data_IF_869209018764
#
_entry.id   IF_869209018764
#
_cell.length_a   1.000
_cell.length_b   1.000
_cell.length_c   1.000
_cell.angle_alpha   90.00
_cell.angle_beta   90.00
_cell.angle_gamma   90.00
#
_symmetry.space_group_name_H-M   'P 1'
#
loop_
_entity.id
_entity.type
_entity.pdbx_description
1 polymer ?
#
# COMPACT_ATOMS: atom_id res chain seq x y z
N UNK A 1 -50.31 -63.65 -17.35
CA UNK A 1 -49.90 -63.02 -18.52
C UNK A 1 -49.31 -62.06 -19.06
N UNK A 2 -47.96 -61.63 -19.55
CA UNK A 2 -47.96 -60.83 -20.07
C UNK A 2 -47.55 -59.42 -19.39
N UNK A 3 -46.52 -59.34 -18.44
CA UNK A 3 -45.56 -58.15 -18.10
C UNK A 3 -44.50 -58.16 -18.29
N UNK A 4 -44.25 -57.93 -19.65
CA UNK A 4 -42.56 -57.98 -20.29
C UNK A 4 -42.12 -57.31 -21.71
N UNK A 5 -43.03 -56.74 -21.89
CA UNK A 5 -42.85 -55.16 -23.46
C UNK A 5 -42.62 -53.90 -23.01
N UNK A 6 -42.73 -53.60 -22.19
CA UNK A 6 -42.61 -51.86 -21.68
C UNK A 6 -41.76 -51.47 -20.88
N UNK A 7 -40.38 -53.21 -20.66
CA UNK A 7 -39.71 -52.74 -19.99
C UNK A 7 -37.99 -51.94 -20.89
N UNK A 8 -38.03 -52.96 -21.90
CA UNK A 8 -37.30 -52.94 -23.06
C UNK A 8 -37.39 -51.57 -24.14
N UNK A 9 -38.56 -50.91 -24.07
CA UNK A 9 -38.65 -49.71 -24.73
C UNK A 9 -38.12 -48.43 -24.20
N UNK A 10 -38.11 -48.73 -22.90
CA UNK A 10 -37.85 -47.32 -21.89
C UNK A 10 -36.36 -47.35 -22.04
N UNK A 11 -35.23 -48.68 -22.11
CA UNK A 11 -33.94 -48.60 -22.89
C UNK A 11 -33.30 -48.09 -23.73
N UNK A 12 -33.99 -48.25 -24.36
CA UNK A 12 -33.83 -47.81 -25.88
C UNK A 12 -34.24 -46.52 -25.76
N UNK A 13 -35.24 -45.52 -25.53
CA UNK A 13 -35.15 -44.19 -25.32
C UNK A 13 -34.15 -43.76 -24.56
N UNK A 14 -33.78 -44.17 -23.27
CA UNK A 14 -32.27 -43.70 -22.65
C UNK A 14 -31.49 -43.63 -23.31
N UNK A 15 -31.12 -44.71 -23.58
CA UNK A 15 -29.94 -44.51 -24.68
C UNK A 15 -29.14 -43.73 -25.32
N UNK A 16 -30.56 -43.58 -26.50
CA UNK A 16 -30.51 -42.60 -27.48
C UNK A 16 -30.74 -41.03 -27.17
N UNK A 17 -31.19 -40.85 -25.61
CA UNK A 17 -31.11 -39.52 -24.95
C UNK A 17 -29.51 -39.53 -24.34
N UNK A 18 -29.14 -40.59 -24.23
CA UNK A 18 -27.66 -40.58 -24.01
C UNK A 18 -26.73 -39.99 -24.77
N UNK A 19 -26.88 -41.19 -25.56
CA UNK A 19 -25.81 -40.93 -27.31
C UNK A 19 -26.32 -39.37 -27.60
N UNK A 20 -27.28 -39.00 -27.53
CA UNK A 20 -27.43 -37.22 -28.14
C UNK A 20 -26.80 -36.46 -27.00
N UNK A 21 -26.95 -36.81 -26.08
CA UNK A 21 -26.49 -35.44 -25.01
C UNK A 21 -24.84 -35.67 -25.39
N UNK A 22 -24.51 -37.16 -25.11
CA UNK A 22 -22.76 -37.24 -25.55
C UNK A 22 -22.57 -36.37 -27.14
N UNK A 23 -23.10 -36.18 -27.85
CA UNK A 23 -23.05 -36.37 -29.08
C UNK A 23 -23.14 -34.54 -29.08
N UNK A 24 -23.93 -33.96 -28.57
CA UNK A 24 -24.18 -32.47 -28.38
C UNK A 24 -22.64 -32.03 -27.18
N UNK A 25 -22.61 -32.87 -26.52
CA UNK A 25 -21.67 -32.67 -25.46
C UNK A 25 -20.31 -32.49 -26.58
N UNK A 26 -19.81 -33.20 -27.14
CA UNK A 26 -18.86 -33.71 -28.40
C UNK A 26 -19.08 -32.15 -29.01
N UNK A 27 -20.27 -32.10 -29.70
CA UNK A 27 -20.24 -30.84 -30.88
C UNK A 27 -19.87 -29.36 -30.09
N UNK A 28 -20.38 -29.31 -28.58
CA UNK A 28 -19.98 -28.32 -27.95
C UNK A 28 -18.19 -28.06 -27.91
N UNK A 29 -17.99 -29.01 -27.61
CA UNK A 29 -16.52 -29.27 -26.92
C UNK A 29 -15.49 -29.14 -28.36
N UNK A 30 -15.98 -29.52 -29.74
CA UNK A 30 -15.28 -29.00 -30.77
C UNK A 30 -16.15 -28.03 -31.67
N UNK A 31 -17.01 -27.13 -31.15
CA UNK A 31 -16.94 -25.76 -31.50
C UNK A 31 -15.56 -25.13 -31.18
N UNK A 32 -14.85 -24.18 -31.57
CA UNK A 32 -13.93 -23.61 -31.53
C UNK A 32 -14.39 -22.55 -30.64
N UNK A 33 -14.26 -22.54 -29.09
CA UNK A 33 -14.41 -21.43 -28.86
C UNK A 33 -13.59 -19.97 -29.35
N UNK A 34 -13.81 -19.19 -29.25
CA UNK A 34 -13.20 -18.15 -30.13
C UNK A 34 -12.33 -18.23 -29.14
N UNK A 35 -10.84 -18.20 -29.54
CA UNK A 35 -9.70 -18.06 -28.97
C UNK A 35 -9.56 -16.29 -28.68
N UNK A 36 -10.02 -16.59 -27.35
CA UNK A 36 -10.08 -15.37 -26.55
C UNK A 36 -8.71 -14.64 -26.70
N UNK A 37 -7.64 -14.38 -28.09
CA UNK A 37 -6.40 -13.62 -27.64
C UNK A 37 -6.46 -13.19 -26.73
N UNK A 38 -5.96 -13.50 -25.30
CA UNK A 38 -5.42 -12.94 -24.45
C UNK A 38 -3.79 -12.23 -24.35
N UNK A 39 -3.62 -11.72 -25.96
CA UNK A 39 -2.51 -10.95 -25.98
C UNK A 39 -2.88 -9.67 -25.52
N UNK A 40 -2.41 -9.66 -24.06
CA UNK A 40 -2.68 -8.34 -23.64
C UNK A 40 -3.12 -7.38 -24.09
N UNK A 41 -3.96 -6.28 -24.37
CA UNK A 41 -3.92 -5.02 -25.38
C UNK A 41 -2.72 -4.37 -24.86
N UNK A 42 -2.25 -4.18 -25.85
CA UNK A 42 -1.22 -3.46 -26.16
C UNK A 42 -1.35 -2.43 -24.73
N UNK A 43 -0.40 -2.39 -24.03
CA UNK A 43 -0.56 -2.03 -22.50
C UNK A 43 -0.05 -0.31 -22.53
N UNK A 44 -0.36 0.97 -22.66
CA UNK A 44 0.04 1.70 -23.02
C UNK A 44 0.86 2.24 -22.24
N UNK A 45 2.51 2.69 -22.64
CA UNK A 45 3.27 2.55 -22.15
C UNK A 45 3.84 4.73 -22.04
N UNK A 46 3.88 4.92 -20.46
CA UNK A 46 4.36 5.86 -20.45
C UNK A 46 5.10 6.04 -19.34
N UNK A 47 6.15 7.46 -19.53
CA UNK A 47 7.49 7.36 -19.39
C UNK A 47 7.38 9.11 -19.00
N UNK A 48 8.09 9.09 -17.77
CA UNK A 48 8.13 10.15 -17.06
C UNK A 48 9.68 10.89 -15.87
N UNK A 49 10.30 11.82 -16.17
CA UNK A 49 11.51 12.03 -15.03
C UNK A 49 11.08 13.20 -14.20
N UNK A 50 11.62 13.00 -12.76
CA UNK A 50 11.24 14.03 -11.79
C UNK A 50 12.44 14.05 -11.57
N UNK A 51 12.84 15.18 -11.58
CA UNK A 51 14.57 15.89 -11.56
C UNK A 51 14.42 16.93 -10.12
N UNK A 52 15.13 16.57 -9.58
CA UNK A 52 15.30 18.00 -8.61
C UNK A 52 15.91 19.08 -8.94
N UNK A 53 15.87 20.16 -8.53
CA UNK A 53 16.22 21.19 -9.10
C UNK A 53 17.97 21.00 -8.91
N UNK A 54 18.37 20.96 -10.11
CA UNK A 54 20.40 21.31 -9.92
C UNK A 54 20.82 21.94 -10.62
N UNK A 55 21.76 22.31 -9.28
CA UNK A 55 22.46 22.88 -10.17
C UNK A 55 23.46 22.59 -10.88
N UNK A 56 24.04 22.66 -11.63
CA UNK A 56 25.02 22.10 -13.08
C UNK A 56 26.06 21.67 -12.60
N UNK A 57 26.18 21.59 -11.54
CA UNK A 57 28.01 20.71 -11.29
C UNK A 57 27.88 19.50 -9.91
N UNK A 58 26.21 19.45 -9.37
CA UNK A 58 26.47 18.70 -8.40
C UNK A 58 25.91 16.85 -9.08
N UNK A 59 26.59 15.57 -7.69
CA UNK A 59 26.19 14.55 -8.13
C UNK A 59 24.96 14.09 -7.71
N UNK A 60 24.60 13.15 -9.08
CA UNK A 60 22.97 12.95 -9.27
C UNK A 60 22.59 11.22 -9.51
N UNK A 61 21.99 10.90 -8.28
CA UNK A 61 21.62 9.53 -8.18
C UNK A 61 20.06 9.27 -9.19
N UNK A 62 20.43 8.41 -9.96
CA UNK A 62 19.30 8.31 -11.06
C UNK A 62 18.65 6.90 -10.17
N UNK A 63 17.17 6.56 -10.19
CA UNK A 63 16.50 5.35 -9.66
C UNK A 63 15.25 5.58 -10.70
N UNK A 64 14.97 4.45 -11.00
CA UNK A 64 13.93 4.16 -12.15
C UNK A 64 13.27 2.63 -11.81
N UNK A 65 11.52 3.10 -11.26
CA UNK A 65 10.23 2.25 -11.44
C UNK A 65 9.62 2.01 -12.42
N UNK A 66 8.87 1.00 -12.68
CA UNK A 66 8.19 0.60 -13.60
C UNK A 66 7.14 -0.63 -12.63
N UNK A 67 5.93 -0.23 -13.05
CA UNK A 67 4.34 -0.25 -12.64
C UNK A 67 3.45 -0.60 -13.56
N UNK A 68 2.55 -0.96 -13.06
CA UNK A 68 0.98 -1.03 -14.15
C UNK A 68 -0.33 -0.16 -12.79
N UNK A 69 -0.73 0.67 -13.77
CA UNK A 69 -1.92 1.29 -12.60
C UNK A 69 -3.33 1.24 -13.42
N UNK A 70 -4.07 1.10 -13.04
CA UNK A 70 -5.22 0.96 -13.02
C UNK A 70 -6.19 1.88 -12.36
N UNK A 71 -6.77 3.09 -13.38
CA UNK A 71 -7.16 4.29 -12.92
C UNK A 71 -9.00 3.92 -12.91
N UNK A 72 -9.61 4.57 -12.57
CA UNK A 72 -11.05 4.90 -12.07
C UNK A 72 -12.22 4.21 -13.06
N UNK A 73 -11.28 4.42 -14.60
CA UNK A 73 -12.07 4.30 -15.71
C UNK A 73 -11.67 3.28 -16.69
N UNK A 74 -11.13 2.55 -15.28
CA UNK A 74 -10.79 0.82 -16.08
C UNK A 74 -9.37 1.10 -16.90
N UNK A 75 -8.63 1.85 -17.19
CA UNK A 75 -7.97 2.01 -18.56
C UNK A 75 -6.41 1.85 -17.47
N UNK A 76 -5.98 0.37 -18.17
CA UNK A 76 -4.73 0.10 -17.49
C UNK A 76 -3.22 0.57 -18.54
N UNK A 77 -2.50 1.22 -17.74
CA UNK A 77 -1.26 1.81 -18.11
C UNK A 77 0.01 1.57 -17.88
N UNK A 78 0.77 1.23 -18.48
CA UNK A 78 2.49 1.12 -18.05
C UNK A 78 3.13 2.17 -17.06
N UNK A 79 3.54 2.34 -16.26
CA UNK A 79 4.22 3.52 -16.03
C UNK A 79 5.90 3.54 -15.89
N UNK A 80 6.44 4.32 -16.26
CA UNK A 80 7.71 4.19 -16.13
C UNK A 80 8.30 5.45 -15.66
N UNK A 81 8.57 5.83 -14.26
CA UNK A 81 9.63 7.21 -13.72
C UNK A 81 10.98 7.28 -13.60
N UNK A 82 11.18 7.94 -13.68
CA UNK A 82 12.94 8.02 -13.44
C UNK A 82 13.20 8.98 -12.29
N UNK A 83 14.06 9.16 -11.31
CA UNK A 83 13.79 10.06 -10.29
C UNK A 83 15.52 10.14 -10.55
N UNK A 84 15.85 12.05 -10.31
CA UNK A 84 17.61 12.10 -10.44
C UNK A 84 17.40 13.23 -9.53
N UNK A 85 17.88 12.40 -8.20
CA UNK A 85 18.31 12.93 -6.73
C UNK A 85 18.79 13.58 -6.74
N UNK A 86 19.41 14.47 -6.18
CA UNK A 86 20.69 15.25 -5.26
C UNK A 86 21.44 14.07 -4.91
N UNK A 87 22.79 13.70 -5.16
CA UNK A 87 23.68 12.60 -4.07
C UNK A 87 23.74 13.03 -2.75
N UNK A 88 23.90 14.18 -2.39
CA UNK A 88 24.41 15.10 -1.23
C UNK A 88 23.12 15.02 -0.18
N UNK A 89 21.86 14.95 -0.88
CA UNK A 89 19.93 14.97 0.27
C UNK A 89 20.14 13.84 0.24
N UNK A 90 20.41 12.53 -0.82
CA UNK A 90 20.23 11.56 -0.13
C UNK A 90 21.51 11.11 0.84
N UNK A 91 22.90 11.36 1.08
CA UNK A 91 23.67 11.20 1.79
C UNK A 91 23.16 11.77 3.32
N UNK A 92 22.65 13.24 3.03
CA UNK A 92 22.27 13.65 4.27
C UNK A 92 21.33 13.07 4.85
N UNK A 93 19.98 12.42 4.32
CA UNK A 93 19.10 11.47 4.51
C UNK A 93 19.87 10.50 5.77
N UNK A 94 20.60 9.69 4.77
CA UNK A 94 20.95 8.72 5.70
C UNK A 94 21.67 8.87 6.76
N UNK A 95 22.75 10.05 6.60
CA UNK A 95 23.76 10.60 8.14
C UNK A 95 22.12 10.41 9.20
N UNK A 96 21.36 11.82 8.50
CA UNK A 96 20.17 11.66 9.65
C UNK A 96 19.39 10.08 9.86
N UNK A 97 19.14 9.38 9.51
CA UNK A 97 18.74 8.32 10.20
C UNK A 97 20.31 7.48 10.78
N UNK A 98 21.06 7.65 10.86
CA UNK A 98 22.21 6.90 11.77
C UNK A 98 22.61 8.09 13.30
N UNK A 99 22.00 9.14 13.22
CA UNK A 99 22.12 10.28 13.98
C UNK A 99 20.87 9.96 15.02
N UNK A 100 19.78 9.70 14.65
CA UNK A 100 18.72 9.54 15.07
C UNK A 100 18.93 8.16 15.85
N UNK A 101 19.19 7.18 15.00
CA UNK A 101 19.74 5.93 15.97
C UNK A 101 20.29 5.33 17.27
N UNK A 102 21.64 6.79 16.96
CA UNK A 102 22.48 6.55 18.15
C UNK A 102 21.42 7.84 19.20
N UNK A 103 20.55 8.13 19.28
CA UNK A 103 19.80 9.18 20.11
C UNK A 103 19.60 8.16 21.24
N UNK A 104 19.61 9.07 22.44
CA UNK A 104 19.01 8.52 24.00
C UNK A 104 18.03 8.70 24.18
N UNK A 105 16.84 8.40 25.15
CA UNK A 105 15.88 8.42 25.02
C UNK A 105 15.67 9.99 25.74
N UNK A 106 16.27 10.77 26.24
CA UNK A 106 16.58 12.47 26.61
C UNK A 106 16.42 13.11 25.57
N UNK A 107 17.47 12.00 24.67
CA UNK A 107 17.54 13.38 23.16
C UNK A 107 17.16 13.35 22.08
N UNK A 108 15.58 12.21 22.42
CA UNK A 108 14.37 12.12 21.43
C UNK A 108 13.46 13.17 22.80
N UNK A 109 13.46 13.07 23.93
CA UNK A 109 12.69 14.46 24.58
C UNK A 109 11.76 13.23 25.17
N UNK A 110 12.05 11.92 25.12
CA UNK A 110 11.35 10.92 25.77
C UNK A 110 11.76 11.13 27.53
N UNK A 111 10.60 10.95 28.30
CA UNK A 111 10.39 10.51 29.71
C UNK A 111 10.76 8.95 30.29
N UNK A 112 11.60 8.47 30.52
CA UNK A 112 11.78 7.06 30.76
C UNK A 112 11.21 6.53 31.66
N UNK A 113 9.18 7.12 32.01
CA UNK A 113 8.64 6.08 32.71
C UNK A 113 7.70 5.54 31.84
N UNK A 114 7.82 4.74 30.77
CA UNK A 114 6.52 4.03 30.45
C UNK A 114 5.90 2.87 31.25
N UNK A 115 4.94 2.35 31.86
CA UNK A 115 4.34 1.29 32.48
C UNK A 115 4.67 0.11 32.22
N UNK A 116 4.65 0.40 30.87
CA UNK A 116 5.27 -1.10 29.77
C UNK A 116 5.85 -1.22 28.76
N UNK A 117 6.23 -2.08 28.42
CA UNK A 117 7.01 -1.93 26.64
C UNK A 117 6.35 -1.64 25.68
N UNK A 118 5.42 -1.94 25.49
CA UNK A 118 4.30 -1.75 24.31
C UNK A 118 4.23 -0.16 24.32
N UNK A 119 3.81 0.52 25.17
CA UNK A 119 3.73 1.83 25.69
C UNK A 119 5.16 3.01 24.81
N UNK A 120 6.01 2.47 25.64
CA UNK A 120 7.26 2.31 25.25
C UNK A 120 8.00 2.36 24.29
N UNK A 121 7.79 1.44 23.29
CA UNK A 121 8.06 1.19 22.05
C UNK A 121 6.76 2.31 21.06
N UNK A 122 5.70 2.24 21.40
CA UNK A 122 5.00 3.10 21.12
C UNK A 122 5.38 4.49 20.53
N UNK A 123 5.55 5.23 21.97
CA UNK A 123 5.95 6.38 22.01
C UNK A 123 7.40 6.67 21.18
N UNK A 124 8.39 6.10 21.52
CA UNK A 124 9.72 6.06 20.99
C UNK A 124 9.05 5.94 18.88
N UNK A 125 8.58 4.94 18.95
CA UNK A 125 8.31 5.27 16.87
C UNK A 125 7.62 6.04 16.91
N UNK A 126 6.24 6.72 17.47
CA UNK A 126 6.08 7.60 16.98
C UNK A 126 7.25 8.96 16.71
N UNK A 127 7.51 9.01 17.83
CA UNK A 127 8.75 10.15 17.65
C UNK A 127 9.60 10.06 16.47
N UNK A 128 10.50 8.55 16.63
CA UNK A 128 11.04 7.89 15.29
C UNK A 128 10.48 8.80 14.50
N UNK A 129 8.95 8.62 13.48
CA UNK A 129 8.38 8.88 12.37
C UNK A 129 8.50 10.13 12.43
N UNK A 130 7.82 10.87 13.23
CA UNK A 130 7.95 12.65 13.16
C UNK A 130 9.05 13.10 13.08
N UNK A 131 10.06 12.98 13.41
CA UNK A 131 11.32 13.26 13.15
C UNK A 131 12.04 12.85 11.94
N UNK A 132 11.83 11.85 11.67
CA UNK A 132 11.63 11.74 9.66
C UNK A 132 11.34 12.32 8.97
N UNK A 133 9.84 12.57 9.17
CA UNK A 133 9.32 12.85 8.49
C UNK A 133 9.44 14.67 8.43
N UNK A 134 9.76 14.98 9.63
CA UNK A 134 10.10 16.54 9.49
C UNK A 134 11.36 17.19 9.19
N UNK A 135 12.45 15.62 9.05
CA UNK A 135 13.94 16.02 7.97
C UNK A 135 13.23 16.32 6.59
N UNK A 136 12.64 14.84 6.32
CA UNK A 136 12.25 14.46 5.22
C UNK A 136 11.05 15.21 4.26
N UNK A 137 10.40 15.98 4.78
CA UNK A 137 9.02 16.33 4.27
C UNK A 137 9.64 17.71 3.38
N UNK A 138 10.44 18.63 3.68
CA UNK A 138 11.25 19.98 3.15
C UNK A 138 11.60 19.07 1.24
N UNK A 139 12.63 18.06 1.79
CA UNK A 139 13.38 18.00 0.61
C UNK A 139 12.79 16.82 -0.57
N UNK A 140 11.31 16.27 -0.11
CA UNK A 140 10.63 16.39 -0.80
C UNK A 140 10.16 16.82 -2.38
N UNK A 141 10.02 17.96 -1.62
CA UNK A 141 9.50 18.90 -2.65
C UNK A 141 9.90 18.55 -4.10
N UNK A 142 10.60 18.59 -4.39
CA UNK A 142 10.62 18.06 -6.57
C UNK A 142 9.92 16.36 -6.78
N UNK A 143 9.73 15.44 -5.67
CA UNK A 143 9.30 14.55 -5.84
C UNK A 143 7.65 14.69 -5.75
N UNK A 144 7.13 15.57 -4.71
CA UNK A 144 5.43 15.76 -4.87
C UNK A 144 5.25 16.77 -6.75
N UNK A 145 6.18 17.66 -6.97
CA UNK A 145 5.91 18.56 -8.16
C UNK A 145 6.27 17.57 -9.30
N UNK A 146 7.00 16.91 -9.22
CA UNK A 146 6.76 15.85 -10.26
C UNK A 146 5.61 15.25 -10.15
N UNK A 147 5.22 14.27 -9.08
CA UNK A 147 4.13 13.37 -8.97
C UNK A 147 2.54 14.57 -9.78
N UNK A 148 2.58 15.76 -9.68
CA UNK A 148 1.28 16.53 -9.50
C UNK A 148 1.51 17.11 -10.65
N UNK A 149 2.44 17.19 -11.95
CA UNK A 149 3.06 17.35 -13.05
C UNK A 149 2.14 15.87 -13.63
N UNK A 150 2.79 15.08 -13.01
CA UNK A 150 2.02 13.34 -14.05
C UNK A 150 0.17 13.68 -13.57
N UNK A 151 -0.11 13.90 -12.72
CA UNK A 151 -1.64 13.83 -12.09
C UNK A 151 -2.20 14.79 -13.10
N UNK A 152 -2.11 16.23 -13.53
CA UNK A 152 -2.00 17.35 -14.33
C UNK A 152 -2.26 16.44 -15.73
N UNK A 153 -0.75 15.94 -16.53
CA UNK A 153 -1.07 15.64 -17.69
C UNK A 153 -1.75 14.15 -17.95
N UNK A 154 -2.25 13.04 -16.47
CA UNK A 154 -2.59 12.03 -17.01
C UNK A 154 -4.53 12.66 -16.94
N UNK A 155 -4.73 13.66 -16.60
CA UNK A 155 -6.17 14.28 -16.01
C UNK A 155 -6.67 13.42 -14.99
N UNK A 156 -6.15 13.05 -14.11
CA UNK A 156 -6.50 12.31 -12.86
C UNK A 156 -7.10 12.37 -12.02
N UNK A 157 -8.39 12.24 -11.46
CA UNK A 157 -9.34 12.52 -10.33
C UNK A 157 -8.84 12.60 -8.82
N UNK A 158 -8.91 13.10 -8.20
CA UNK A 158 -8.53 13.09 -6.78
C UNK A 158 -8.18 11.70 -6.33
N UNK A 159 -9.17 10.05 -6.42
CA UNK A 159 -9.33 8.75 -6.28
C UNK A 159 -7.73 8.12 -7.10
N UNK A 160 -7.93 8.35 -8.03
CA UNK A 160 -6.73 8.40 -9.23
C UNK A 160 -5.03 8.38 -8.54
N UNK A 161 -5.59 10.02 -7.86
CA UNK A 161 -3.93 10.26 -7.78
C UNK A 161 -3.59 9.96 -6.03
N UNK A 162 -4.27 9.34 -5.16
CA UNK A 162 -3.79 8.82 -3.85
C UNK A 162 -3.97 6.88 -4.66
N UNK A 163 -4.54 6.28 -5.78
CA UNK A 163 -4.28 4.91 -5.98
C UNK A 163 -2.98 4.96 -6.80
N UNK A 164 -2.25 5.93 -7.29
CA UNK A 164 -1.21 6.02 -8.07
C UNK A 164 -0.23 6.08 -7.35
N UNK A 165 -0.11 6.79 -6.31
CA UNK A 165 0.69 6.81 -5.01
C UNK A 165 0.62 5.29 -4.69
N UNK A 166 0.04 5.18 -4.06
CA UNK A 166 -0.30 3.91 -3.40
C UNK A 166 0.72 2.50 -4.27
N UNK A 167 0.09 2.70 -5.48
CA UNK A 167 0.24 1.77 -6.58
C UNK A 167 1.81 1.70 -6.52
N UNK A 168 2.53 2.78 -6.90
CA UNK A 168 4.06 3.13 -7.04
C UNK A 168 4.64 2.67 -5.76
N UNK A 169 4.29 2.79 -4.66
CA UNK A 169 5.06 2.57 -3.02
C UNK A 169 4.61 0.96 -2.91
N UNK A 170 3.23 0.60 -3.14
CA UNK A 170 3.30 -0.96 -3.25
C UNK A 170 4.23 -1.50 -4.00
N UNK A 171 4.81 -1.14 -5.63
CA UNK A 171 5.65 -1.69 -6.27
C UNK A 171 7.02 -1.67 -6.34
N UNK A 172 7.74 -1.07 -5.09
CA UNK A 172 8.83 -0.59 -4.34
C UNK A 172 9.20 -2.20 -3.80
N UNK A 173 10.57 -3.00 -4.03
CA UNK A 173 11.02 -4.28 -4.03
C UNK A 173 10.64 -4.37 -2.18
N UNK A 174 10.57 -4.97 -1.67
CA UNK A 174 10.34 -5.08 -0.23
C UNK A 174 11.70 -6.19 0.06
N UNK A 175 12.71 -4.86 0.94
CA UNK A 175 13.92 -5.59 1.43
C UNK A 175 14.31 -4.79 2.46
N UNK A 176 14.81 -5.38 3.96
CA UNK A 176 15.16 -4.67 5.04
C UNK A 176 16.57 -3.96 4.53
N UNK A 177 16.45 -2.23 4.68
CA UNK A 177 18.23 -1.69 4.68
C UNK A 177 18.94 -2.24 5.78
N UNK A 178 19.00 -2.64 6.95
CA UNK A 178 19.86 -3.23 7.53
C UNK A 178 19.75 -2.01 8.97
N UNK A 179 21.02 -2.17 9.42
CA UNK A 179 21.25 -0.77 10.68
C UNK A 179 20.66 -0.92 12.03
N UNK A 180 20.86 -0.09 12.84
CA UNK A 180 19.92 -0.41 13.71
C UNK A 180 18.47 0.48 13.77
N UNK A 181 18.18 1.00 13.19
CA UNK A 181 16.83 1.65 12.64
C UNK A 181 16.61 0.50 11.99
N UNK A 182 16.92 -0.30 11.08
CA UNK A 182 17.01 -1.03 10.10
C UNK A 182 15.70 -0.38 8.98
N UNK A 183 15.81 0.65 8.71
CA UNK A 183 14.62 1.71 7.78
C UNK A 183 15.42 2.91 6.68
N UNK A 184 14.77 3.36 5.76
CA UNK A 184 14.93 3.94 5.05
C UNK A 184 14.33 5.56 5.17
N UNK A 185 15.10 6.63 4.97
CA UNK A 185 14.31 7.32 5.14
C UNK A 185 13.31 7.68 3.39
N UNK A 186 12.53 8.28 2.89
CA UNK A 186 12.08 8.50 2.27
C UNK A 186 12.42 8.60 0.84
N UNK A 187 14.15 9.42 1.28
CA UNK A 187 14.62 10.00 -0.39
C UNK A 187 15.60 8.68 -0.21
N UNK A 188 15.87 7.70 0.55
CA UNK A 188 16.71 6.49 0.74
C UNK A 188 16.00 5.57 -0.09
N UNK A 189 14.73 5.53 0.30
CA UNK A 189 14.15 4.76 -0.49
C UNK A 189 13.80 4.16 -2.40
N UNK A 190 13.25 6.20 -2.20
CA UNK A 190 13.74 5.80 -3.65
C UNK A 190 14.70 6.02 -4.06
N UNK A 191 15.20 6.46 -3.94
CA UNK A 191 17.21 6.43 -4.51
C UNK A 191 17.96 4.61 -4.63
N UNK A 192 17.49 3.95 -3.30
CA UNK A 192 18.03 2.50 -3.81
C UNK A 192 16.99 1.69 -3.94
N UNK A 193 15.74 2.09 -4.36
CA UNK A 193 14.50 1.57 -4.71
C UNK A 193 14.12 0.17 -3.97
N UNK A 194 14.06 0.28 -2.89
CA UNK A 194 14.03 -0.95 -1.96
C UNK A 194 13.29 -0.52 -0.68
N UNK A 195 12.93 -0.82 -0.14
CA UNK A 195 12.30 -0.65 1.59
C UNK A 195 11.75 -1.47 2.28
N UNK A 196 12.06 -1.64 3.74
CA UNK A 196 10.74 -2.14 4.78
C UNK A 196 9.58 -1.75 4.64
N UNK A 197 8.75 -2.22 6.01
CA UNK A 197 7.43 -1.94 5.69
C UNK A 197 7.24 -0.42 6.24
N UNK A 198 8.22 -0.16 7.24
CA UNK A 198 8.58 1.02 7.85
C UNK A 198 8.60 2.25 6.76
N UNK A 199 9.67 1.62 6.25
CA UNK A 199 10.14 2.73 4.85
C UNK A 199 9.54 3.05 4.21
N UNK A 200 8.89 1.90 3.54
CA UNK A 200 7.42 2.30 2.74
C UNK A 200 6.17 2.82 2.99
N UNK A 201 6.06 2.58 4.38
CA UNK A 201 4.82 3.52 4.77
C UNK A 201 5.35 4.75 5.31
N UNK A 202 6.36 5.12 5.42
CA UNK A 202 6.54 6.22 6.23
C UNK A 202 7.26 7.09 4.58
N UNK A 203 7.39 6.28 3.43
CA UNK A 203 7.92 7.32 2.20
C UNK A 203 6.03 7.55 1.83
N UNK A 204 5.21 6.52 2.00
CA UNK A 204 3.80 6.88 1.01
C UNK A 204 2.90 8.03 2.14
N UNK A 205 3.39 8.30 3.52
CA UNK A 205 2.82 8.88 4.55
C UNK A 205 3.19 9.89 4.01
N UNK A 206 4.72 10.56 3.68
CA UNK A 206 4.66 11.42 3.48
C UNK A 206 4.59 12.60 2.09
N UNK A 207 4.17 11.16 0.83
CA UNK A 207 3.52 11.66 -0.28
C UNK A 207 1.94 12.36 -0.10
N UNK A 208 1.47 11.30 1.08
CA UNK A 208 -0.03 11.46 1.06
C UNK A 208 0.12 12.72 2.18
N UNK A 209 0.31 12.72 2.97
CA UNK A 209 0.89 14.50 3.76
C UNK A 209 0.56 15.83 2.93
N UNK A 210 1.64 15.71 2.12
CA UNK A 210 1.63 16.50 1.19
C UNK A 210 0.52 17.05 0.07
N UNK A 211 -0.24 15.57 -0.12
CA UNK A 211 -1.44 16.10 -0.74
C UNK A 211 -2.62 15.60 -0.48
N UNK A 212 -2.68 16.17 1.02
CA UNK A 212 -3.57 16.77 1.90
C UNK A 212 -4.52 15.79 2.45
N UNK A 213 -4.07 14.40 2.16
CA UNK A 213 -4.90 13.24 2.88
C UNK A 213 -4.55 13.02 4.09
N UNK A 214 -5.54 13.13 5.17
CA UNK A 214 -5.52 12.62 6.50
C UNK A 214 -5.08 11.23 6.50
N UNK A 215 -3.31 10.90 7.12
CA UNK A 215 -3.22 9.20 7.10
C UNK A 215 -2.17 9.56 8.51
N UNK A 216 -2.11 8.38 9.27
CA UNK A 216 -1.37 7.81 10.57
C UNK A 216 -0.44 6.47 9.75
N UNK A 217 0.87 6.68 10.56
CA UNK A 217 1.64 5.57 10.55
C UNK A 217 0.85 4.15 11.79
N UNK A 218 0.59 2.62 11.45
CA UNK A 218 0.24 2.00 12.09
C UNK A 218 1.66 0.83 12.08
N UNK A 219 1.75 0.43 13.03
CA UNK A 219 2.56 -0.23 13.86
C UNK A 219 2.10 -1.42 14.66
N UNK A 220 3.29 -2.97 14.71
CA UNK A 220 2.37 -3.86 15.71
C UNK A 220 3.56 -4.61 16.07
N UNK A 221 4.11 -4.33 17.76
CA UNK A 221 5.05 -4.87 18.07
C UNK A 221 5.14 -6.39 17.57
N UNK A 222 3.63 -6.71 18.07
CA UNK A 222 3.66 -8.12 17.61
C UNK A 222 3.92 -9.32 16.32
N UNK A 223 3.38 -8.60 15.50
CA UNK A 223 3.54 -8.64 13.96
C UNK A 223 5.06 -8.04 13.78
N UNK A 224 5.68 -7.09 14.41
CA UNK A 224 7.02 -6.65 13.76
C UNK A 224 6.68 -6.30 12.66
N UNK A 225 5.65 -5.59 12.35
CA UNK A 225 5.19 -4.91 11.09
C UNK A 225 4.77 -3.77 11.18
N UNK A 226 4.45 -2.74 10.06
CA UNK A 226 4.35 -1.34 9.74
C UNK A 226 3.23 -1.30 8.56
N UNK A 227 2.62 -0.52 8.95
CA UNK A 227 1.53 -0.04 7.67
C UNK A 227 1.12 1.19 7.90
N UNK A 228 0.12 1.80 6.97
CA UNK A 228 -0.47 3.03 6.87
C UNK A 228 -1.71 2.55 7.34
N UNK A 229 -2.61 4.10 7.97
CA UNK A 229 -3.65 4.12 7.85
C UNK A 229 -4.29 5.28 7.03
N UNK A 230 -5.10 5.45 6.41
CA UNK A 230 -5.87 6.44 5.38
C UNK A 230 -7.45 7.02 6.17
N UNK A 231 -7.44 8.31 6.64
CA UNK A 231 -8.76 8.81 6.55
C UNK A 231 -9.64 8.78 5.50
N UNK A 232 -10.46 8.11 4.97
CA UNK A 232 -11.27 8.06 4.10
C UNK A 232 -12.48 7.18 4.03
N UNK A 233 -13.56 7.27 3.49
CA UNK A 233 -14.86 6.64 3.35
C UNK A 233 -14.60 5.09 2.56
N UNK A 234 -13.67 4.35 2.84
CA UNK A 234 -13.44 2.98 2.74
C UNK A 234 -14.76 1.84 3.34
N UNK A 235 -14.44 0.77 2.76
CA UNK A 235 -15.24 -0.82 4.31
C UNK A 235 -13.89 -1.06 4.10
N UNK A 236 -13.94 -2.28 5.65
CA UNK A 236 -13.11 -3.33 6.08
C UNK A 236 -12.54 -2.73 6.89
N UNK A 237 -11.11 -3.34 7.59
CA UNK A 237 -10.70 -2.75 8.99
C UNK A 237 -10.15 -1.63 9.25
N UNK A 238 -9.99 -1.54 10.28
CA UNK A 238 -9.38 0.20 10.64
C UNK A 238 -9.10 0.33 12.03
N UNK A 239 -8.35 1.51 12.49
CA UNK A 239 -8.64 1.60 13.64
C UNK A 239 -9.08 3.30 13.82
N UNK A 240 -9.54 3.49 15.24
CA UNK A 240 -10.00 4.82 15.62
C UNK A 240 -8.94 5.28 16.36
N UNK A 241 -8.68 6.80 16.44
CA UNK A 241 -8.03 7.54 17.38
C UNK A 241 -8.41 8.97 16.88
N UNK A 242 -9.11 9.37 18.00
CA UNK A 242 -9.26 11.30 18.15
C UNK A 242 -10.60 11.09 17.34
N UNK A 243 -11.77 10.35 17.87
CA UNK A 243 -12.86 10.44 16.89
C UNK A 243 -12.61 9.92 15.15
N UNK A 244 -11.38 9.61 14.77
CA UNK A 244 -11.41 9.64 13.33
C UNK A 244 -11.01 8.12 12.91
N UNK A 245 -11.81 7.15 11.85
CA UNK A 245 -11.41 6.74 11.48
C UNK A 245 -9.70 5.74 10.47
N UNK A 246 -9.21 5.86 10.93
CA UNK A 246 -7.80 5.62 9.72
C UNK A 246 -8.31 3.43 9.71
N UNK A 247 -8.23 3.53 8.24
CA UNK A 247 -8.36 2.30 7.20
C UNK A 247 -7.34 1.46 6.99
N UNK A 248 -7.01 0.63 7.52
CA UNK A 248 -5.94 -0.40 7.20
C UNK A 248 -5.07 0.31 5.40
N UNK A 249 -3.91 0.15 5.13
CA UNK A 249 -3.42 -0.07 4.08
C UNK A 249 -1.93 -0.35 3.66
N UNK A 250 -1.61 -2.05 3.58
CA UNK A 250 -0.42 -2.45 3.23
C UNK A 250 0.10 -2.04 2.14
N UNK A 251 1.80 -1.89 2.57
CA UNK A 251 2.22 -0.98 1.82
C UNK A 251 3.85 -1.86 0.84
N UNK A 252 3.63 -3.08 1.74
CA UNK A 252 4.73 -3.99 0.65
C UNK A 252 4.89 -4.79 -0.33
N UNK A 253 3.40 -5.20 -0.35
CA UNK A 253 3.00 -6.15 -1.49
C UNK A 253 1.77 -5.34 -2.60
N UNK A 254 2.06 -5.58 -3.42
CA UNK A 254 1.14 -5.22 -4.41
C UNK A 254 -0.61 -5.17 -5.06
N UNK A 255 -1.15 -4.42 -4.96
CA UNK A 255 -2.78 -5.40 -4.90
C UNK A 255 -3.28 -4.95 -3.57
N UNK A 256 -3.14 -4.86 -2.71
CA UNK A 256 -3.56 -4.55 -1.49
C UNK A 256 -4.57 -3.21 -1.52
N UNK A 257 -5.90 -3.15 -1.40
CA UNK A 257 -6.97 -1.89 -1.36
C UNK A 257 -6.76 -1.48 0.31
N UNK A 258 -7.32 -0.14 -0.12
CA UNK A 258 -7.67 0.23 1.66
C UNK A 258 -8.63 -0.53 2.25
N UNK A 259 -8.60 -0.53 3.81
CA UNK A 259 -9.93 -1.38 4.53
C UNK A 259 -9.29 -3.06 4.49
N UNK A 260 -8.15 -3.16 3.72
CA UNK A 260 -7.69 -5.00 3.88
C UNK A 260 -6.06 -5.38 4.39
N UNK A 261 -6.59 -5.95 4.97
CA UNK A 261 -5.29 -6.57 6.27
C UNK A 261 -4.63 -7.48 6.04
N UNK A 262 -3.62 -8.13 5.64
CA UNK A 262 -3.17 -9.55 4.93
C UNK A 262 -4.21 -10.43 6.74
N UNK A 263 -4.43 -11.80 6.41
CA UNK A 263 -5.08 -12.80 7.37
C UNK A 263 -3.60 -12.92 8.27
N UNK A 264 -2.62 -12.99 8.36
CA UNK A 264 -1.62 -12.91 9.06
C UNK A 264 -1.36 -12.04 9.98
N UNK A 265 -1.96 -10.78 9.82
CA UNK A 265 -1.79 -9.75 10.14
C UNK A 265 -3.35 -8.82 10.89
N UNK A 266 -4.25 -9.98 10.67
CA UNK A 266 -5.88 -9.71 10.85
C UNK A 266 -5.98 -9.33 12.19
N UNK A 267 -5.51 -9.60 13.24
CA UNK A 267 -5.74 -9.23 14.65
C UNK A 267 -5.71 -7.87 15.11
N UNK A 268 -6.49 -6.74 14.77
CA UNK A 268 -6.22 -5.58 14.78
C UNK A 268 -5.97 -4.26 15.94
N UNK A 269 -6.41 -5.88 17.18
CA UNK A 269 -5.70 -5.32 18.48
C UNK A 269 -4.33 -5.05 18.84
N UNK A 270 -3.63 -6.66 18.10
CA UNK A 270 -1.91 -5.94 17.92
C UNK A 270 -1.63 -4.44 17.43
N UNK A 271 -2.53 -4.18 16.68
CA UNK A 271 -2.12 -2.78 15.77
C UNK A 271 -2.35 -1.30 16.97
N UNK A 272 -1.06 -0.79 16.59
CA UNK A 272 -1.42 0.86 17.34
C UNK A 272 -1.39 1.84 16.11
N UNK A 273 -1.90 3.23 16.69
CA UNK A 273 -1.40 4.06 15.81
C UNK A 273 -0.26 5.06 16.34
N UNK A 274 0.75 5.34 15.33
CA UNK A 274 1.66 6.58 15.84
C UNK A 274 0.98 7.86 14.71
N UNK A 275 0.74 8.86 15.62
CA UNK A 275 0.13 10.04 15.17
C UNK A 275 1.30 11.04 15.38
N UNK A 276 1.39 11.00 13.59
CA UNK A 276 2.67 11.71 13.30
C UNK A 276 2.10 13.26 13.58
N UNK A 277 2.00 14.26 14.38
CA UNK A 277 1.57 15.97 14.83
C UNK A 277 2.36 16.30 13.47
N UNK A 278 2.53 16.74 12.42
CA UNK A 278 2.62 18.12 11.46
C UNK A 278 2.85 19.22 11.82
N UNK A 279 2.27 19.62 13.26
CA UNK A 279 1.95 21.00 13.90
C UNK A 279 3.00 21.11 15.06
N UNK A 280 4.15 20.10 15.26
CA UNK A 280 4.75 20.27 16.49
C UNK A 280 4.18 19.93 17.60
N UNK A 281 2.90 19.23 17.91
CA UNK A 281 2.33 19.60 19.01
C UNK A 281 2.85 17.85 19.77
N UNK A 282 3.09 18.21 20.76
CA UNK A 282 3.30 16.80 21.80
C UNK A 282 2.35 16.14 21.71
N UNK A 283 2.98 14.44 21.26
CA UNK A 283 1.77 13.58 21.13
C UNK A 283 1.66 13.17 22.64
N UNK A 284 -0.33 13.82 22.51
CA UNK A 284 -0.79 13.44 23.76
C UNK A 284 -1.13 11.89 23.99
N UNK A 285 -1.08 11.36 25.31
CA UNK A 285 -0.87 9.55 25.22
C UNK A 285 -2.27 9.30 25.05
N UNK A 286 -2.39 8.55 23.93
CA UNK A 286 -3.88 7.96 23.86
C UNK A 286 -4.05 7.02 24.55
N UNK A 287 -5.54 7.58 24.95
CA UNK A 287 -6.25 7.03 26.55
C UNK A 287 -6.18 4.93 25.69
N UNK A 288 -5.62 4.16 26.36
CA UNK A 288 -5.69 2.35 25.72
C UNK A 288 -6.98 2.37 26.06
N UNK A 289 -8.04 3.06 26.34
CA UNK A 289 -9.46 2.08 26.44
C UNK A 289 -10.13 2.69 26.01
N UNK A 290 -10.24 3.31 24.64
CA UNK A 290 -11.02 3.60 23.30
C UNK A 290 -10.78 2.64 22.24
N UNK A 291 -9.48 1.13 22.51
CA UNK A 291 -9.35 0.78 21.39
C UNK A 291 -10.68 -0.63 21.57
N UNK A 292 -11.84 -0.34 21.62
CA UNK A 292 -12.81 -1.41 21.95
C UNK A 292 -13.94 -1.46 20.23
N UNK A 293 -13.07 -2.54 19.48
CA UNK A 293 -13.33 -2.56 18.13
C UNK A 293 -15.12 -3.20 18.01
N UNK A 294 -16.02 -2.15 17.86
CA UNK A 294 -17.25 -2.77 17.21
C UNK A 294 -16.78 -3.53 15.78
N UNK A 295 -16.60 -4.45 16.38
CA UNK A 295 -17.40 -5.65 15.04
C UNK A 295 -18.22 -5.10 14.14
N UNK A 296 -18.59 -4.78 13.06
CA UNK A 296 -20.03 -4.21 12.42
C UNK A 296 -19.99 -5.65 11.30
N UNK A 297 -20.31 -6.81 11.36
CA UNK A 297 -20.16 -7.89 10.54
C UNK A 297 -22.09 -7.75 10.24
N UNK A 298 -22.09 -7.26 9.05
CA UNK A 298 -23.55 -7.19 8.41
C UNK A 298 -22.97 -7.42 7.03
N UNK A 299 -23.29 -8.60 6.52
CA UNK A 299 -22.85 -9.28 4.90
C UNK A 299 -23.36 -8.06 3.69
N UNK A 300 -22.19 -7.69 2.92
CA UNK A 300 -22.73 -6.84 1.64
C UNK A 300 -23.33 -7.52 0.62
N UNK A 301 -24.34 -6.93 -0.05
CA UNK A 301 -25.26 -6.82 -1.45
C UNK A 301 -24.02 -6.81 -2.24
N UNK A 302 -24.04 -7.71 -3.28
CA UNK A 302 -23.20 -7.93 -3.92
C UNK A 302 -23.54 -6.65 -5.14
N UNK A 303 -22.74 -5.91 -5.40
CA UNK A 303 -23.20 -4.94 -6.97
C UNK A 303 -22.62 -5.79 -7.93
N UNK A 304 -24.02 -5.16 -9.32
CA UNK A 304 -23.66 -5.86 -10.37
C UNK A 304 -22.55 -5.46 -11.48
#
# INVERSE_FOLDING_TARGET
MKSGCIKKSFFGCLAIFLFLFVVIMLLFISAELPQIDFTSPDTEKREYTIEFDSLSNENIISSSFSWQFVDNSLKRRKYNISFKLLEKDVKAAMVYIEKLAAMSYKDLGLERRYSDPLTESRVVWAEVYHRIYDFSFPQMKSVFEGFNNIFIQENFEARDKVNFVVTFVQSIKYERPGGILDLFPPLGTIAYRFGDCDSKALLLYVILERMGVDCAMMWSYNYKHAMLGIKVNARGEYLTTNGKNYYFLETTYPHWNVGEIPPEFGNTKYWVIAEIDGDGNKLNPIDTKETDSRRNTKPSPSFP
#
